data_IF_575413352549
#
_entry.id   IF_575413352549
#
_cell.length_a   1.000
_cell.length_b   1.000
_cell.length_c   1.000
_cell.angle_alpha   90.00
_cell.angle_beta   90.00
_cell.angle_gamma   90.00
#
_symmetry.space_group_name_H-M   'P 1'
#
loop_
_entity.id
_entity.type
_entity.pdbx_description
1 polymer ?
#
# COMPACT_ATOMS: atom_id res chain seq x y z
N UNK A 1 16.59 43.63 36.54
CA UNK A 1 16.75 43.45 35.54
C UNK A 1 17.12 41.97 35.34
N UNK A 2 17.58 40.99 36.59
CA UNK A 2 17.54 39.59 36.40
C UNK A 2 16.72 38.74 36.05
N UNK A 3 15.43 39.30 36.02
CA UNK A 3 14.39 38.92 35.78
C UNK A 3 13.24 38.37 35.08
N UNK A 4 13.35 39.68 34.41
CA UNK A 4 13.40 39.91 32.56
C UNK A 4 14.02 39.49 31.60
N UNK A 5 15.35 38.59 31.88
CA UNK A 5 16.04 37.57 30.61
C UNK A 5 15.76 35.97 30.99
N UNK A 6 15.36 35.54 32.66
CA UNK A 6 14.89 34.50 32.34
C UNK A 6 13.56 34.10 31.18
N UNK A 7 12.64 35.62 31.77
CA UNK A 7 11.21 35.28 30.78
C UNK A 7 11.85 35.38 29.35
N UNK A 8 12.42 35.90 28.75
CA UNK A 8 12.74 35.93 27.52
C UNK A 8 13.30 34.47 26.64
N UNK A 9 14.49 33.79 27.78
CA UNK A 9 14.97 32.88 27.20
C UNK A 9 14.00 32.05 27.54
N UNK A 10 12.77 31.31 28.11
CA UNK A 10 12.18 30.70 27.90
C UNK A 10 11.11 30.42 27.08
N UNK A 11 10.77 32.28 26.59
CA UNK A 11 9.88 32.04 25.68
C UNK A 11 10.61 31.30 24.10
N UNK A 12 11.79 31.77 24.01
CA UNK A 12 12.67 31.49 23.04
C UNK A 12 12.87 29.69 22.43
N UNK A 13 12.75 29.07 23.34
CA UNK A 13 12.84 27.44 23.96
C UNK A 13 11.62 27.03 23.71
N UNK A 14 10.37 27.49 23.83
CA UNK A 14 9.28 27.30 23.34
C UNK A 14 8.90 27.37 22.10
N UNK A 15 9.39 27.94 21.62
CA UNK A 15 9.15 28.32 19.97
C UNK A 15 9.88 27.35 19.32
N UNK A 16 11.18 27.09 19.47
CA UNK A 16 11.89 25.99 19.22
C UNK A 16 11.34 24.67 19.01
N UNK A 17 10.52 24.44 20.39
CA UNK A 17 9.80 23.26 20.15
C UNK A 17 8.51 23.18 19.23
N UNK A 18 8.08 23.68 19.29
CA UNK A 18 6.84 23.98 18.03
C UNK A 18 7.13 23.58 16.73
N UNK A 19 8.21 24.31 16.29
CA UNK A 19 8.82 23.76 14.71
C UNK A 19 9.74 22.59 14.47
N UNK A 20 9.63 21.73 15.65
CA UNK A 20 9.85 20.68 15.23
C UNK A 20 8.97 19.47 14.49
N UNK A 21 7.56 19.62 14.90
CA UNK A 21 7.19 18.72 14.13
C UNK A 21 5.99 18.32 12.88
N UNK A 22 7.00 19.11 11.54
CA UNK A 22 6.61 19.50 10.31
C UNK A 22 7.63 18.69 8.80
N UNK A 23 7.97 18.10 9.30
CA UNK A 23 9.13 17.04 8.72
C UNK A 23 8.66 15.66 7.81
N UNK A 24 7.54 15.27 8.49
CA UNK A 24 7.40 13.42 8.09
C UNK A 24 6.00 14.01 6.59
N UNK A 25 5.34 14.85 7.03
CA UNK A 25 3.78 15.38 6.06
C UNK A 25 4.32 15.58 4.33
N UNK A 26 5.56 16.28 4.17
CA UNK A 26 5.93 17.08 3.44
C UNK A 26 6.13 16.40 2.13
N UNK A 27 7.01 14.73 2.68
CA UNK A 27 7.19 14.25 1.70
C UNK A 27 6.27 13.58 0.68
N UNK A 28 5.61 12.90 1.04
CA UNK A 28 4.31 11.76 0.82
C UNK A 28 3.40 12.87 -0.69
N UNK A 29 3.21 14.37 0.15
CA UNK A 29 2.21 15.22 -0.60
C UNK A 29 2.91 16.00 -2.29
N UNK A 30 4.07 16.03 -2.06
CA UNK A 30 4.91 16.53 -2.58
C UNK A 30 5.26 15.53 -4.46
N UNK A 31 4.63 14.06 -4.31
CA UNK A 31 4.54 13.20 -5.57
C UNK A 31 3.02 12.58 -5.21
N UNK A 32 2.34 12.89 -4.61
CA UNK A 32 0.94 12.14 -4.95
C UNK A 32 0.28 12.56 -6.68
N UNK A 33 0.42 13.34 -7.23
CA UNK A 33 0.45 13.52 -8.32
C UNK A 33 1.08 12.56 -9.58
N UNK A 34 2.40 12.44 -8.66
CA UNK A 34 2.89 11.53 -9.85
C UNK A 34 2.35 9.58 -9.81
N UNK A 35 1.99 9.57 -8.38
CA UNK A 35 1.28 8.31 -8.32
C UNK A 35 0.07 8.27 -9.12
N UNK A 36 -1.07 9.58 -8.94
CA UNK A 36 -2.18 9.33 -9.38
C UNK A 36 -2.22 9.65 -11.20
N UNK A 37 -1.01 9.09 -11.80
CA UNK A 37 -0.86 9.12 -13.28
C UNK A 37 -0.11 7.79 -13.16
N UNK A 38 0.05 6.94 -12.58
CA UNK A 38 0.59 5.69 -12.67
C UNK A 38 -0.97 4.48 -12.88
N UNK A 39 -0.54 3.07 -13.40
CA UNK A 39 -1.41 2.54 -13.40
C UNK A 39 -2.27 2.29 -11.69
N UNK A 40 -3.82 2.36 -12.09
CA UNK A 40 -4.74 2.24 -10.66
C UNK A 40 -5.21 0.99 -10.80
N UNK A 41 -5.17 0.21 -8.88
CA UNK A 41 -5.77 -0.85 -8.51
C UNK A 41 -6.22 -0.89 -7.47
N UNK A 42 -7.13 -1.86 -7.60
CA UNK A 42 -8.08 -1.66 -5.95
C UNK A 42 -7.52 -3.61 -5.01
N UNK A 43 -7.16 -3.42 -3.96
CA UNK A 43 -6.65 -4.12 -3.36
C UNK A 43 -8.17 -5.54 -3.32
N UNK A 44 -8.37 -6.74 -3.72
CA UNK A 44 -9.38 -7.40 -3.46
C UNK A 44 -8.75 -8.37 -2.65
N UNK A 45 -7.45 -9.10 -2.48
CA UNK A 45 -7.16 -10.06 -1.40
C UNK A 45 -5.98 -9.73 -1.01
N UNK A 46 -5.58 -10.00 0.26
CA UNK A 46 -4.86 -9.63 1.15
C UNK A 46 -4.74 -9.95 2.00
N UNK A 47 -3.45 -11.71 2.67
CA UNK A 47 -3.49 -11.95 3.72
C UNK A 47 -1.98 -11.76 3.75
N UNK A 48 -2.13 -10.87 5.69
CA UNK A 48 -0.80 -10.97 5.53
C UNK A 48 0.30 -11.98 6.62
N UNK A 49 -0.33 -13.41 6.60
CA UNK A 49 0.28 -14.50 7.02
C UNK A 49 1.25 -14.97 6.17
N UNK A 50 1.12 -14.96 4.18
CA UNK A 50 2.17 -15.38 3.91
C UNK A 50 2.25 -14.22 3.00
N UNK A 51 2.39 -13.03 3.26
CA UNK A 51 2.78 -11.89 2.42
C UNK A 51 2.41 -11.24 1.22
N UNK A 52 1.07 -12.43 0.54
CA UNK A 52 0.53 -12.11 -0.80
C UNK A 52 -0.55 -11.44 -0.72
N UNK A 53 -0.73 -10.73 -1.97
CA UNK A 53 -1.84 -9.55 -2.22
C UNK A 53 -2.41 -9.83 -3.72
N UNK A 54 -3.59 -9.73 -4.09
CA UNK A 54 -3.85 -9.35 -5.53
C UNK A 54 -4.69 -7.81 -5.74
N UNK A 55 -4.50 -7.45 -6.34
CA UNK A 55 -5.11 -6.04 -6.57
C UNK A 55 -5.77 -6.43 -8.04
N UNK A 56 -6.69 -5.92 -8.60
CA UNK A 56 -7.70 -5.92 -9.64
C UNK A 56 -7.27 -4.58 -10.02
N UNK A 57 -7.03 -4.81 -11.48
CA UNK A 57 -6.77 -3.56 -12.29
C UNK A 57 -7.53 -3.19 -13.86
N UNK A 58 -7.96 -2.56 -14.61
CA UNK A 58 -8.24 -2.35 -15.36
C UNK A 58 -8.12 -3.60 -16.42
N UNK A 59 -6.97 -4.23 -16.63
CA UNK A 59 -6.27 -5.29 -17.20
C UNK A 59 -6.29 -6.82 -16.64
N UNK A 60 -7.13 -6.96 -15.39
CA UNK A 60 -7.16 -7.92 -14.98
C UNK A 60 -6.61 -7.94 -13.79
N UNK A 61 -6.47 -9.30 -13.40
CA UNK A 61 -5.69 -9.37 -11.95
C UNK A 61 -3.92 -9.32 -11.81
N UNK A 62 -3.52 -8.96 -10.80
CA UNK A 62 -1.76 -8.76 -10.14
C UNK A 62 -1.78 -9.34 -9.22
N UNK A 63 -1.05 -10.58 -9.26
CA UNK A 63 -0.49 -10.92 -7.51
C UNK A 63 1.08 -10.78 -7.29
N UNK A 64 1.12 -10.07 -5.92
CA UNK A 64 2.07 -9.22 -5.51
C UNK A 64 2.70 -9.68 -4.21
N UNK A 65 3.84 -9.64 -3.95
CA UNK A 65 4.95 -10.35 -3.04
C UNK A 65 5.24 -8.78 -2.07
N UNK A 66 5.09 -8.74 -0.93
CA UNK A 66 5.95 -8.24 -0.07
C UNK A 66 6.40 -8.01 1.30
N UNK A 67 7.34 -7.60 1.38
CA UNK A 67 8.14 -7.82 2.83
C UNK A 67 7.93 -6.92 3.62
N UNK A 68 7.00 -5.73 2.94
CA UNK A 68 6.74 -4.77 3.83
C UNK A 68 5.88 -4.83 4.95
N UNK A 69 6.21 -4.24 6.55
CA UNK A 69 5.10 -4.11 7.03
C UNK A 69 3.97 -3.48 7.10
N UNK A 70 3.90 -2.36 5.97
CA UNK A 70 2.73 -1.54 5.90
C UNK A 70 2.24 -2.43 4.03
N UNK A 71 1.49 -3.58 4.54
CA UNK A 71 0.79 -4.53 3.52
C UNK A 71 -0.37 -3.38 3.45
N UNK A 72 -1.15 -3.45 2.02
CA UNK A 72 -2.05 -2.41 2.07
C UNK A 72 -3.27 -3.46 1.87
N UNK A 73 -4.66 -2.89 2.37
CA UNK A 73 -5.51 -3.62 3.01
C UNK A 73 -6.69 -3.81 2.09
N UNK A 74 -7.62 -4.82 1.82
CA UNK A 74 -8.54 -5.46 0.82
C UNK A 74 -9.27 -3.87 0.60
N UNK A 75 -9.52 -3.63 -0.33
CA UNK A 75 -10.65 -2.00 -0.99
C UNK A 75 -9.33 -1.04 -0.81
N UNK A 76 -8.28 -1.22 -0.24
CA UNK A 76 -7.44 0.17 -0.81
C UNK A 76 -7.45 0.57 -2.49
N UNK A 77 -7.32 1.56 -2.33
CA UNK A 77 -6.53 2.07 -4.15
C UNK A 77 -5.33 2.26 -3.72
N UNK A 78 -4.94 1.42 -4.92
CA UNK A 78 -3.26 1.38 -4.89
C UNK A 78 -2.45 1.98 -6.34
N UNK A 79 -1.31 2.20 -6.02
CA UNK A 79 -1.04 3.33 -7.49
C UNK A 79 0.17 2.61 -7.97
N UNK A 80 0.73 2.50 -8.93
CA UNK A 80 1.64 1.46 -9.59
C UNK A 80 1.95 0.87 -10.61
N UNK A 81 3.19 0.28 -11.07
CA UNK A 81 3.28 -0.39 -11.75
C UNK A 81 3.02 -2.23 -11.99
N UNK A 82 1.44 -2.44 -12.18
CA UNK A 82 1.11 -3.64 -12.04
C UNK A 82 1.40 -4.68 -13.41
N UNK A 83 1.71 -4.33 -14.15
CA UNK A 83 1.62 -4.77 -15.87
C UNK A 83 2.98 -5.30 -16.30
N UNK A 84 4.13 -5.29 -14.81
CA UNK A 84 5.26 -5.76 -15.41
C UNK A 84 5.88 -6.63 -14.13
N UNK A 85 6.57 -7.54 -14.20
CA UNK A 85 6.81 -8.31 -13.46
C UNK A 85 8.18 -7.74 -12.79
N UNK A 86 8.04 -7.91 -11.48
CA UNK A 86 9.67 -7.28 -10.83
C UNK A 86 9.36 -6.27 -9.41
N UNK A 87 10.72 -5.81 -8.72
CA UNK A 87 10.11 -5.48 -7.44
C UNK A 87 10.12 -3.87 -7.52
N UNK A 88 9.45 -3.02 -6.95
CA UNK A 88 9.26 -1.21 -7.30
C UNK A 88 8.44 -0.95 -6.53
N UNK A 89 8.25 0.31 -6.21
CA UNK A 89 7.58 0.78 -5.62
C UNK A 89 5.99 1.30 -5.86
N UNK A 90 5.54 1.27 -5.10
CA UNK A 90 3.35 1.62 -5.24
C UNK A 90 3.03 2.47 -3.89
N UNK A 91 1.91 2.91 -4.59
CA UNK A 91 1.24 3.84 -3.31
C UNK A 91 0.31 3.67 -2.98
N UNK A 92 -0.29 3.73 -1.36
CA UNK A 92 -1.27 3.22 -1.09
C UNK A 92 -2.13 4.59 -0.90
N UNK A 93 -3.36 4.72 -1.85
CA UNK A 93 -3.84 6.03 -1.55
C UNK A 93 -5.04 6.34 -0.22
N UNK A 94 -5.34 5.62 0.37
CA UNK A 94 -5.87 5.51 1.48
C UNK A 94 -4.79 5.62 2.77
N UNK A 95 -3.61 4.85 2.66
CA UNK A 95 -2.76 5.05 3.52
C UNK A 95 -1.80 5.88 3.56
N UNK A 96 -1.97 6.74 2.53
CA UNK A 96 -0.77 7.98 2.17
C UNK A 96 0.47 7.81 2.23
N UNK A 97 1.02 6.19 1.92
CA UNK A 97 2.53 5.89 2.05
C UNK A 97 2.77 4.92 0.50
N UNK A 98 4.06 5.32 0.41
CA UNK A 98 5.02 4.39 -0.50
C UNK A 98 4.96 2.91 0.25
N UNK A 99 4.72 2.00 -0.55
CA UNK A 99 5.72 0.77 -0.41
C UNK A 99 6.26 -0.17 -1.08
N UNK A 100 7.21 -0.99 -0.95
CA UNK A 100 7.79 -1.48 -2.23
C UNK A 100 7.17 -3.34 -2.16
N UNK A 101 6.93 -3.31 -3.70
CA UNK A 101 6.29 -4.93 -3.62
C UNK A 101 6.75 -5.26 -4.61
N UNK A 102 6.70 -6.50 -5.21
CA UNK A 102 7.46 -7.52 -6.17
C UNK A 102 6.19 -8.25 -7.01
N UNK A 103 5.40 -7.45 -8.22
CA UNK A 103 5.02 -8.27 -9.01
C UNK A 103 5.32 -9.63 -9.46
N UNK A 104 4.37 -10.44 -9.29
CA UNK A 104 5.13 -12.34 -9.21
C UNK A 104 3.92 -12.31 -11.07
N UNK A 105 2.80 -12.05 -11.00
CA UNK A 105 2.23 -12.29 -12.44
C UNK A 105 0.71 -11.15 -12.29
N UNK A 106 0.74 -10.58 -13.57
CA UNK A 106 -0.28 -9.92 -14.00
C UNK A 106 -1.15 -10.08 -14.90
N UNK A 107 -1.98 -9.68 -15.63
CA UNK A 107 -3.08 -9.63 -16.25
C UNK A 107 -3.57 -11.24 -16.42
N UNK A 108 -3.95 -11.69 -14.81
CA UNK A 108 -4.76 -12.71 -14.54
C UNK A 108 -6.24 -12.85 -15.10
N UNK A 109 -6.33 -13.88 -15.18
CA UNK A 109 -8.08 -14.02 -15.40
C UNK A 109 -8.22 -14.40 -13.47
N UNK A 110 -9.51 -14.39 -13.19
CA UNK A 110 -9.99 -14.28 -11.51
C UNK A 110 -9.13 -16.10 -11.32
N UNK A 111 -9.18 -16.95 -12.27
CA UNK A 111 -8.99 -18.63 -11.30
C UNK A 111 -7.43 -18.49 -11.84
N UNK A 112 -7.12 -17.48 -12.35
CA UNK A 112 -5.86 -18.15 -12.71
C UNK A 112 -4.90 -17.24 -11.80
N UNK A 113 -4.88 -15.95 -11.11
CA UNK A 113 -4.97 -15.36 -9.82
C UNK A 113 -5.18 -16.47 -8.51
N UNK A 114 -6.16 -17.04 -8.51
CA UNK A 114 -6.49 -18.24 -7.13
C UNK A 114 -5.12 -19.01 -7.51
N UNK A 115 -5.08 -19.81 -8.98
CA UNK A 115 -3.79 -20.63 -8.82
C UNK A 115 -2.84 -20.19 -8.95
N UNK A 116 -1.92 -19.27 -8.80
CA UNK A 116 -0.83 -18.19 -8.88
C UNK A 116 -1.03 -18.29 -6.77
N UNK A 117 -2.08 -17.83 -6.19
CA UNK A 117 -1.93 -17.85 -4.97
C UNK A 117 -2.12 -19.15 -4.37
N UNK A 118 -2.33 -20.30 -4.52
CA UNK A 118 -2.51 -21.26 -3.81
C UNK A 118 -1.05 -22.44 -3.70
N UNK A 119 -0.35 -21.71 -4.86
CA UNK A 119 0.94 -22.37 -5.47
C UNK A 119 2.15 -21.64 -4.11
N UNK A 120 1.92 -20.02 -4.12
CA UNK A 120 2.68 -19.40 -3.12
C UNK A 120 2.59 -19.17 -1.91
N UNK A 121 1.15 -19.29 -1.63
CA UNK A 121 0.22 -19.40 -0.45
C UNK A 121 -0.63 -20.36 -0.32
N UNK A 122 -0.20 -21.75 -0.13
CA UNK A 122 -1.08 -22.73 0.14
C UNK A 122 -1.95 -23.08 1.50
N UNK A 123 -3.06 -23.18 1.45
CA UNK A 123 -4.06 -23.26 2.34
C UNK A 123 -3.51 -24.45 3.36
N UNK A 124 -2.22 -24.20 4.64
CA UNK A 124 -2.32 -25.46 5.34
C UNK A 124 -3.38 -25.48 6.81
N UNK A 125 -3.85 -26.69 6.75
CA UNK A 125 -5.09 -27.01 7.67
C UNK A 125 -5.97 -27.76 7.15
N UNK A 126 -6.01 -29.13 7.89
CA UNK A 126 -7.10 -30.49 7.36
C UNK A 126 -8.62 -29.81 7.82
N UNK A 127 -9.08 -28.61 7.87
CA UNK A 127 -10.04 -28.28 8.33
C UNK A 127 -10.77 -27.79 7.27
N UNK A 128 -12.01 -28.56 6.57
CA UNK A 128 -12.88 -28.16 5.06
C UNK A 128 -12.15 -27.23 4.61
N UNK A 129 -11.98 -27.66 3.49
CA UNK A 129 -11.60 -26.79 1.74
C UNK A 129 -12.20 -25.41 2.06
N UNK A 130 -11.59 -24.51 3.02
CA UNK A 130 -11.41 -23.20 2.52
C UNK A 130 -10.97 -22.45 1.85
N UNK A 131 -12.50 -22.34 0.76
CA UNK A 131 -11.96 -21.88 -0.76
C UNK A 131 -11.72 -20.41 -0.92
N UNK A 132 -10.73 -20.07 -0.89
CA UNK A 132 -10.01 -18.50 -1.11
C UNK A 132 -10.94 -18.10 -2.08
N UNK A 133 -11.44 -16.59 -2.12
CA UNK A 133 -12.44 -15.94 -2.55
C UNK A 133 -11.76 -14.80 -2.48
N UNK A 134 -11.22 -13.79 -4.23
CA UNK A 134 -11.38 -12.51 -4.27
C UNK A 134 -12.25 -11.48 -4.05
N UNK A 135 -12.14 -10.40 -2.99
CA UNK A 135 -13.55 -9.91 -3.62
C UNK A 135 -13.52 -9.39 -5.15
N UNK A 136 -14.70 -8.58 -5.40
CA UNK A 136 -15.00 -7.55 -6.38
C UNK A 136 -14.29 -6.16 -6.23
N UNK A 137 -13.45 -5.74 -7.17
CA UNK A 137 -13.29 -4.19 -7.04
C UNK A 137 -14.86 -3.43 -7.37
N UNK A 138 -14.77 -2.21 -6.52
CA UNK A 138 -15.65 -1.28 -6.50
C UNK A 138 -15.72 -0.12 -7.20
N UNK A 139 -14.31 0.32 -6.68
CA UNK A 139 -14.04 1.75 -7.46
C UNK A 139 -13.27 1.58 -8.57
N UNK A 140 -12.96 0.54 -9.28
CA UNK A 140 -12.01 0.12 -10.68
C UNK A 140 -13.14 0.50 -11.67
N UNK A 141 -13.32 1.36 -12.67
CA UNK A 141 -14.35 1.55 -13.51
C UNK A 141 -13.58 0.96 -14.75
N UNK A 142 -13.98 -1.20 -15.13
CA UNK A 142 -14.30 -1.13 -16.23
C UNK A 142 -15.11 -0.97 -17.47
N UNK A 143 -13.97 -0.55 -18.20
CA UNK A 143 -14.97 0.58 -19.32
C UNK A 143 -15.07 -1.01 -20.59
#
# INVERSE_FOLDING_TARGET
>A
MKKLFTLSATILLAVILLSSCRKADVIATNNESYWLNQEEGEVVYSDPSCNYWVVETYNGYTVIHTNSVNMPYEGDLVYGNFSNRGTRDMYNFQGRFVFTGSVIEYWLSYNQALDVLDYYCPIYGGKAEQTRVLKEATKIQKK
#
